data_IF_483279904917
#
_entry.id   IF_483279904917
#
_cell.length_a   1.000
_cell.length_b   1.000
_cell.length_c   1.000
_cell.angle_alpha   90.00
_cell.angle_beta   90.00
_cell.angle_gamma   90.00
#
_symmetry.space_group_name_H-M   'P 1'
#
loop_
_entity.id
_entity.type
_entity.pdbx_description
1 polymer ?
#
# COMPACT_ATOMS: atom_id res chain seq x y z
N UNK A 1 -14.72 -20.95 -71.89
CA UNK A 1 -13.78 -21.22 -70.72
C UNK A 1 -12.09 -22.04 -71.29
N UNK A 2 -10.87 -21.42 -71.43
CA UNK A 2 -9.71 -22.20 -71.61
C UNK A 2 -9.30 -22.86 -70.66
N UNK A 3 -8.54 -23.83 -71.01
CA UNK A 3 -7.91 -24.70 -70.03
C UNK A 3 -6.82 -24.03 -68.89
N UNK A 4 -6.71 -23.16 -69.66
CA UNK A 4 -4.83 -22.32 -69.14
C UNK A 4 -6.10 -20.87 -68.14
N UNK A 5 -7.29 -20.91 -68.52
CA UNK A 5 -8.04 -19.81 -67.25
C UNK A 5 -8.38 -20.84 -66.22
N UNK A 6 -8.96 -21.75 -66.34
CA UNK A 6 -8.89 -23.02 -65.23
C UNK A 6 -7.91 -23.45 -64.26
N UNK A 7 -6.83 -23.61 -64.79
CA UNK A 7 -5.27 -23.82 -63.95
C UNK A 7 -5.13 -22.61 -63.31
N UNK A 8 -5.10 -21.38 -63.75
CA UNK A 8 -4.85 -20.64 -63.31
C UNK A 8 -5.74 -19.74 -61.76
N UNK A 9 -7.44 -20.19 -62.13
CA UNK A 9 -8.12 -20.05 -61.23
C UNK A 9 -8.15 -20.71 -60.13
N UNK A 10 -7.49 -22.36 -60.32
CA UNK A 10 -7.25 -23.40 -59.20
C UNK A 10 -5.98 -22.77 -58.79
N UNK A 11 -4.75 -22.40 -59.15
CA UNK A 11 -3.53 -21.78 -58.36
C UNK A 11 -3.82 -20.51 -57.33
N UNK A 12 -4.38 -19.72 -58.04
CA UNK A 12 -5.35 -18.83 -57.58
C UNK A 12 -5.70 -18.61 -56.38
N UNK A 13 -6.89 -19.55 -55.96
CA UNK A 13 -7.25 -20.57 -54.95
C UNK A 13 -6.28 -21.23 -54.21
N UNK A 14 -5.52 -21.82 -54.34
CA UNK A 14 -4.58 -22.39 -53.36
C UNK A 14 -3.77 -21.27 -52.52
N UNK A 15 -3.03 -20.61 -53.70
CA UNK A 15 -2.25 -19.21 -53.23
C UNK A 15 -3.04 -18.31 -52.37
N UNK A 16 -4.27 -18.33 -52.15
CA UNK A 16 -5.10 -17.90 -51.14
C UNK A 16 -5.38 -18.63 -50.16
N UNK A 17 -5.61 -19.64 -50.08
CA UNK A 17 -5.67 -20.98 -48.70
C UNK A 17 -4.46 -20.94 -47.92
N UNK A 18 -3.55 -20.64 -48.83
CA UNK A 18 -2.01 -20.71 -48.18
C UNK A 18 -2.15 -19.48 -47.20
N UNK A 19 -1.88 -18.49 -47.70
CA UNK A 19 -1.76 -17.28 -47.84
C UNK A 19 -3.21 -16.86 -46.33
N UNK A 20 -4.35 -17.47 -46.18
CA UNK A 20 -5.25 -17.89 -44.79
C UNK A 20 -5.16 -18.53 -43.99
N UNK A 21 -3.94 -19.42 -44.32
CA UNK A 21 -2.99 -20.57 -43.06
C UNK A 21 -2.16 -19.37 -42.64
N UNK A 22 -1.56 -19.67 -43.74
CA UNK A 22 -0.11 -18.40 -43.12
C UNK A 22 -0.51 -17.12 -42.25
N UNK A 23 -1.76 -16.74 -42.40
CA UNK A 23 -2.42 -15.51 -41.55
C UNK A 23 -3.07 -15.70 -40.58
N UNK A 24 -3.18 -17.12 -40.15
CA UNK A 24 -3.73 -17.89 -38.86
C UNK A 24 -2.92 -18.09 -38.31
N UNK A 25 -1.79 -19.02 -38.60
CA UNK A 25 -0.71 -19.57 -37.82
C UNK A 25 0.16 -18.19 -36.87
N UNK A 26 0.35 -16.94 -37.76
CA UNK A 26 0.93 -15.84 -37.53
C UNK A 26 -0.12 -15.12 -36.15
N UNK A 27 -1.26 -15.17 -36.30
CA UNK A 27 -2.09 -14.17 -35.27
C UNK A 27 -2.34 -16.02 -34.46
N UNK A 28 -2.14 -16.83 -34.33
CA UNK A 28 -2.14 -17.95 -33.48
C UNK A 28 -0.59 -17.68 -32.27
N UNK A 29 0.18 -17.23 -33.38
CA UNK A 29 1.78 -16.96 -32.75
C UNK A 29 1.70 -15.97 -31.75
N UNK A 30 1.25 -14.62 -32.61
CA UNK A 30 1.18 -13.45 -32.02
C UNK A 30 0.25 -13.57 -30.87
N UNK A 31 -0.81 -14.19 -30.64
CA UNK A 31 -1.55 -14.22 -29.08
C UNK A 31 -0.98 -14.83 -28.38
N UNK A 32 -0.03 -15.78 -28.84
CA UNK A 32 0.16 -16.90 -27.27
C UNK A 32 1.46 -16.32 -26.94
N UNK A 33 2.84 -14.77 -27.76
CA UNK A 33 3.12 -14.71 -27.15
C UNK A 33 3.04 -13.21 -26.04
N UNK A 34 1.75 -12.30 -27.17
CA UNK A 34 1.00 -11.70 -26.14
C UNK A 34 0.49 -12.17 -24.35
N UNK A 35 -0.02 -13.21 -24.16
CA UNK A 35 -0.33 -13.79 -23.26
C UNK A 35 0.69 -14.31 -22.58
N UNK A 36 2.36 -14.16 -23.03
CA UNK A 36 3.07 -14.80 -22.15
C UNK A 36 3.80 -13.42 -21.62
N UNK A 37 3.82 -12.62 -22.41
CA UNK A 37 4.17 -11.33 -22.16
C UNK A 37 3.36 -10.68 -21.23
N UNK A 38 2.17 -10.72 -21.28
CA UNK A 38 0.98 -10.66 -20.05
C UNK A 38 1.17 -10.98 -18.94
N UNK A 39 0.73 -11.87 -18.67
CA UNK A 39 1.93 -13.39 -17.66
C UNK A 39 2.77 -12.65 -16.89
N UNK A 40 4.26 -12.67 -17.54
CA UNK A 40 5.09 -12.52 -17.54
C UNK A 40 5.05 -10.26 -16.25
N UNK A 41 4.46 -9.78 -17.44
CA UNK A 41 4.78 -8.40 -16.78
C UNK A 41 3.78 -8.44 -15.72
N UNK A 42 2.13 -9.21 -15.15
CA UNK A 42 1.41 -9.56 -13.99
C UNK A 42 2.26 -9.82 -12.97
N UNK A 43 3.13 -11.13 -13.05
CA UNK A 43 4.08 -11.62 -12.18
C UNK A 43 5.21 -10.65 -11.75
N UNK A 44 5.66 -10.06 -12.82
CA UNK A 44 6.86 -9.05 -11.97
C UNK A 44 5.86 -7.46 -11.57
N UNK A 45 4.45 -7.34 -11.99
CA UNK A 45 3.86 -6.03 -11.05
C UNK A 45 3.56 -6.76 -9.61
N UNK A 46 3.50 -7.60 -9.40
CA UNK A 46 2.95 -8.43 -8.49
C UNK A 46 4.45 -7.97 -7.20
N UNK A 47 5.23 -8.90 -8.09
CA UNK A 47 6.50 -8.83 -7.01
C UNK A 47 7.07 -7.33 -6.75
N UNK A 48 7.33 -6.32 -7.45
CA UNK A 48 7.46 -5.20 -7.30
C UNK A 48 6.49 -4.64 -6.00
N UNK A 49 5.04 -4.89 -6.30
CA UNK A 49 3.69 -4.38 -5.46
C UNK A 49 4.19 -5.06 -4.21
N UNK A 50 4.09 -6.18 -4.12
CA UNK A 50 4.35 -6.99 -2.86
C UNK A 50 5.93 -6.32 -1.96
N UNK A 51 6.83 -5.89 -2.47
CA UNK A 51 7.81 -5.43 -2.24
C UNK A 51 7.51 -4.31 -1.53
N UNK A 52 7.24 -3.36 -2.45
CA UNK A 52 7.04 -1.95 -1.94
C UNK A 52 5.71 -1.48 -0.31
N UNK A 53 4.77 -2.77 -0.94
CA UNK A 53 3.66 -2.47 0.14
C UNK A 53 4.63 -3.17 1.59
N UNK A 54 5.34 -4.28 1.76
CA UNK A 54 6.20 -4.95 2.91
C UNK A 54 7.53 -3.46 3.45
N UNK A 55 7.75 -2.64 1.97
CA UNK A 55 8.63 -1.43 2.86
C UNK A 55 7.49 -0.17 3.88
N UNK A 56 6.52 -0.53 3.02
CA UNK A 56 5.38 0.94 3.25
C UNK A 56 5.10 0.07 4.72
N UNK A 57 4.61 -1.03 4.92
CA UNK A 57 4.29 -1.21 6.39
C UNK A 57 5.63 -1.51 7.31
N UNK A 58 6.56 -1.79 6.90
CA UNK A 58 7.54 -1.60 8.37
C UNK A 58 7.93 0.25 8.16
N UNK A 59 7.78 0.97 7.52
CA UNK A 59 8.18 2.68 7.91
C UNK A 59 6.86 2.67 8.80
N UNK A 60 5.66 2.41 8.53
CA UNK A 60 4.27 2.57 9.43
C UNK A 60 4.76 2.10 10.84
N UNK A 61 5.19 0.64 10.96
CA UNK A 61 5.61 0.21 11.91
C UNK A 61 6.35 1.20 12.95
N UNK A 62 7.47 1.62 12.37
CA UNK A 62 8.58 2.58 12.94
C UNK A 62 8.16 3.73 13.38
N UNK A 63 7.49 4.25 12.19
CA UNK A 63 6.99 5.56 12.84
C UNK A 63 5.47 5.85 14.24
N UNK A 64 4.93 4.05 13.65
CA UNK A 64 3.91 4.31 14.71
C UNK A 64 4.64 3.82 16.42
N UNK A 65 6.01 3.23 15.81
CA UNK A 65 6.51 2.96 17.66
C UNK A 65 7.45 4.44 18.07
N UNK A 66 8.05 5.22 17.05
CA UNK A 66 8.41 6.68 17.33
C UNK A 66 7.39 7.72 18.32
N UNK A 67 5.74 7.58 17.49
CA UNK A 67 5.12 8.57 18.24
C UNK A 67 4.44 7.76 19.40
N UNK A 68 4.49 6.39 19.24
CA UNK A 68 4.21 5.79 20.94
C UNK A 68 4.97 5.96 22.32
N UNK A 69 6.10 6.11 21.83
CA UNK A 69 7.36 6.46 22.83
C UNK A 69 6.96 8.16 23.23
N UNK A 70 7.19 8.63 22.19
CA UNK A 70 6.94 10.48 22.12
C UNK A 70 5.44 10.65 22.97
N UNK A 71 4.60 10.25 22.72
CA UNK A 71 3.52 9.93 23.53
C UNK A 71 3.25 9.70 25.06
N UNK A 72 4.23 8.92 25.13
CA UNK A 72 4.23 8.01 27.13
C UNK A 72 5.07 9.09 27.37
N UNK A 73 6.35 9.75 26.80
CA UNK A 73 6.75 10.95 27.48
C UNK A 73 6.68 12.11 27.75
N UNK A 74 5.42 12.38 27.07
CA UNK A 74 4.86 13.84 26.99
C UNK A 74 4.10 13.41 27.84
N UNK A 75 3.25 12.27 27.86
CA UNK A 75 1.57 11.85 28.76
C UNK A 75 3.19 11.77 30.27
N UNK A 76 4.05 11.29 30.42
CA UNK A 76 4.77 11.14 31.83
C UNK A 76 5.10 12.26 32.20
N UNK A 77 5.52 13.48 31.31
CA UNK A 77 6.08 14.65 31.91
C UNK A 77 4.44 15.59 32.45
N UNK A 78 3.61 15.48 31.52
CA UNK A 78 2.09 16.06 32.16
C UNK A 78 1.82 15.61 33.27
N UNK A 79 1.94 14.08 34.16
CA UNK A 79 1.34 13.75 34.72
C UNK A 79 1.91 14.33 35.90
N UNK A 80 3.55 14.31 35.89
CA UNK A 80 4.28 14.95 37.13
C UNK A 80 4.75 16.56 37.21
N UNK A 81 4.27 17.32 35.89
CA UNK A 81 3.53 17.81 36.80
C UNK A 81 2.16 18.59 37.19
N UNK A 82 1.21 17.48 36.88
CA UNK A 82 0.09 17.85 37.10
C UNK A 82 0.14 17.32 38.93
N UNK A 83 0.96 15.94 39.24
CA UNK A 83 0.91 15.66 40.62
C UNK A 83 2.02 16.89 41.17
N UNK A 84 3.27 17.54 40.65
CA UNK A 84 3.88 18.61 41.50
C UNK A 84 2.66 19.58 41.98
N UNK A 85 2.22 20.02 40.96
CA UNK A 85 0.72 20.70 41.39
C UNK A 85 -0.55 20.68 42.19
N UNK A 86 -0.76 19.45 42.39
CA UNK A 86 -1.65 18.72 43.32
C UNK A 86 -1.18 18.91 44.89
N UNK A 87 0.21 18.71 44.43
CA UNK A 87 1.60 18.93 45.81
C UNK A 87 1.44 20.13 46.47
N UNK A 88 1.70 21.35 45.65
CA UNK A 88 1.39 22.90 46.24
C UNK A 88 -0.04 23.08 46.40
N UNK A 89 -1.09 22.73 46.18
CA UNK A 89 -2.14 23.10 45.98
C UNK A 89 -2.36 22.84 47.41
N UNK A 90 -2.17 21.25 47.84
CA UNK A 90 -2.48 20.52 49.31
C UNK A 90 -2.24 21.15 49.98
N UNK A 91 -0.52 21.52 50.26
CA UNK A 91 0.33 22.89 50.69
C UNK A 91 -0.81 24.18 51.47
N UNK A 92 -1.02 24.58 50.50
CA UNK A 92 -1.34 25.60 50.36
C UNK A 92 -2.86 25.27 51.02
N UNK A 93 -3.98 24.42 51.06
CA UNK A 93 -5.32 24.07 51.18
C UNK A 93 -5.24 23.79 52.31
N UNK A 94 -3.86 23.13 52.90
CA UNK A 94 -3.87 23.08 54.78
C UNK A 94 -3.53 24.23 55.59
N UNK A 95 -2.89 24.35 54.72
CA UNK A 95 -2.51 25.97 55.67
C UNK A 95 -3.44 26.98 55.75
N UNK A 96 -4.52 27.06 54.99
CA UNK A 96 -5.76 27.81 55.11
C UNK A 96 -6.67 27.12 55.58
N UNK A 97 -6.71 25.72 56.25
CA UNK A 97 -7.91 25.08 57.26
C UNK A 97 -7.21 25.56 58.06
N UNK A 98 -6.06 25.30 58.42
CA UNK A 98 -5.15 25.17 59.81
C UNK A 98 -5.68 26.62 60.64
N UNK A 99 -5.01 28.09 59.60
CA UNK A 99 -5.21 29.19 59.46
C UNK A 99 -6.69 29.62 60.07
N UNK A 100 -7.82 29.04 59.36
CA UNK A 100 -8.80 29.26 59.86
C UNK A 100 -10.14 28.12 60.94
N UNK A 101 -9.26 27.23 61.35
CA UNK A 101 -9.42 27.11 62.80
C UNK A 101 -8.76 27.31 63.60
N UNK A 102 -7.51 28.63 63.53
CA UNK A 102 -6.53 29.15 65.03
C UNK A 102 -7.82 29.99 64.97
N UNK A 103 -8.35 30.97 63.95
CA UNK A 103 -8.95 31.88 64.12
C UNK A 103 -10.31 31.62 64.58
N UNK A 104 -10.94 30.63 65.04
CA UNK A 104 -12.25 30.00 65.20
C UNK A 104 -12.08 29.87 66.72
N UNK A 105 -10.72 29.62 67.40
CA UNK A 105 -10.46 29.02 68.75
C UNK A 105 -10.02 29.95 69.69
N UNK A 106 -10.04 31.20 69.23
CA UNK A 106 -10.04 32.72 69.70
C UNK A 106 -11.57 33.52 70.31
#
# INVERSE_FOLDING_TARGET
MSKDTLEKIRKAERDAEQLVADAEEKAKAMKAEAVRQGEELCRTTEESVSAELAGMLEQIREKTAELTERVMEETKTEAEEVAARARLNRKSAEKIVIGGLDAKCR
#
